data_IF_080450180563
#
_entry.id   IF_080450180563
#
_cell.length_a   1.000
_cell.length_b   1.000
_cell.length_c   1.000
_cell.angle_alpha   90.00
_cell.angle_beta   90.00
_cell.angle_gamma   90.00
#
_symmetry.space_group_name_H-M   'P 1'
#
loop_
_entity.id
_entity.type
_entity.pdbx_description
1 polymer ?
#
# COMPACT_ATOMS: atom_id res chain seq x y z
N UNK A 1 -0.52 61.10 0.74
CA UNK A 1 -1.21 60.08 0.47
C UNK A 1 -1.07 58.83 -0.25
N UNK A 2 0.50 59.22 -0.32
CA UNK A 2 1.90 58.05 -0.92
C UNK A 2 1.99 56.88 -0.07
N UNK A 3 1.80 56.94 0.98
CA UNK A 3 1.91 55.81 2.33
C UNK A 3 0.59 55.01 2.16
N UNK A 4 -0.36 55.08 2.19
CA UNK A 4 -1.89 54.65 2.14
C UNK A 4 -2.12 53.56 1.28
N UNK A 5 -1.83 54.49 -0.11
CA UNK A 5 -1.76 53.48 -1.19
C UNK A 5 -0.36 52.04 -1.30
N UNK A 6 1.00 52.60 -0.72
CA UNK A 6 1.94 51.75 -1.20
C UNK A 6 1.69 50.88 0.33
N UNK A 7 0.51 50.71 1.34
CA UNK A 7 0.37 49.64 2.40
C UNK A 7 -0.66 48.69 1.93
N UNK A 8 -2.02 49.45 0.59
CA UNK A 8 -3.20 48.60 0.65
C UNK A 8 -2.64 47.92 -0.55
N UNK A 9 -1.51 48.47 -1.38
CA UNK A 9 -0.74 47.19 -2.37
C UNK A 9 0.17 46.00 -1.74
N UNK A 10 0.60 46.14 -0.42
CA UNK A 10 1.63 45.40 -0.31
C UNK A 10 0.54 43.82 1.11
N UNK A 11 -0.45 44.69 1.32
CA UNK A 11 -1.31 43.39 1.99
C UNK A 11 -2.46 43.25 0.98
N UNK A 12 -2.90 43.87 -0.15
CA UNK A 12 -3.34 43.04 -1.07
C UNK A 12 -2.80 42.11 -1.57
N UNK A 13 -1.42 42.45 -1.91
CA UNK A 13 0.00 41.41 -2.54
C UNK A 13 -0.08 40.07 -1.71
N UNK A 14 0.23 40.51 -0.05
CA UNK A 14 0.03 39.23 0.68
C UNK A 14 -0.96 38.36 0.32
N UNK A 15 -2.31 38.65 1.00
CA UNK A 15 -3.16 38.28 0.77
C UNK A 15 -3.40 36.96 -0.85
N UNK A 16 -3.23 37.74 -1.55
CA UNK A 16 -3.29 37.07 -3.14
C UNK A 16 -2.18 35.65 -3.31
N UNK A 17 -1.05 36.35 -2.52
CA UNK A 17 -0.14 35.26 -2.47
C UNK A 17 -0.65 34.06 -1.86
N UNK A 18 -0.71 34.20 -0.30
CA UNK A 18 -1.35 33.29 0.92
C UNK A 18 -2.78 32.49 -0.23
N UNK A 19 -3.57 33.26 -0.71
CA UNK A 19 -4.13 32.45 -1.26
C UNK A 19 -4.19 31.27 -2.19
N UNK A 20 -2.59 32.07 -3.30
CA UNK A 20 -2.93 30.87 -4.26
C UNK A 20 -1.54 29.48 -3.38
N UNK A 21 -0.91 30.20 -2.54
CA UNK A 21 -0.49 28.93 -1.50
C UNK A 21 -1.52 28.12 -0.87
N UNK A 22 -2.47 28.06 -0.58
CA UNK A 22 -3.69 27.75 0.06
C UNK A 22 -4.03 26.80 -0.80
N UNK A 23 -4.47 27.32 -2.16
CA UNK A 23 -5.39 26.55 -3.37
C UNK A 23 -4.13 25.30 -3.88
N UNK A 24 -2.96 25.84 -3.92
CA UNK A 24 -1.78 24.74 -4.17
C UNK A 24 -1.56 24.07 -3.40
N UNK A 25 -1.46 24.30 -1.88
CA UNK A 25 -1.62 23.15 -0.96
C UNK A 25 -3.19 22.36 -1.03
N UNK A 26 -3.88 22.44 -1.37
CA UNK A 26 -4.98 21.73 -0.96
C UNK A 26 -5.31 20.63 -2.31
N UNK A 27 -4.73 21.25 -3.66
CA UNK A 27 -4.57 20.38 -5.08
C UNK A 27 -3.65 19.30 -4.23
N UNK A 28 -2.76 19.98 -3.68
CA UNK A 28 -1.16 18.79 -3.84
C UNK A 28 -2.09 17.87 -2.95
N UNK A 29 -2.41 17.91 -1.47
CA UNK A 29 -3.45 16.80 -0.26
C UNK A 29 -4.44 15.94 -1.65
N UNK A 30 -5.47 16.74 -2.27
CA UNK A 30 -6.06 15.63 -3.06
C UNK A 30 -5.79 14.78 -3.76
N UNK A 31 -4.63 15.70 -5.04
CA UNK A 31 -3.90 14.53 -6.06
C UNK A 31 -3.00 13.33 -5.21
N UNK A 32 -2.46 13.76 -3.60
CA UNK A 32 -1.55 12.87 -2.93
C UNK A 32 -2.64 11.86 -2.63
N UNK A 33 -4.37 11.93 -2.16
CA UNK A 33 -5.07 11.14 -1.84
C UNK A 33 -6.00 10.50 -2.90
N UNK A 34 -5.68 10.75 -4.16
CA UNK A 34 -6.44 10.44 -5.47
C UNK A 34 -5.74 8.87 -5.76
N UNK A 35 -4.31 9.71 -5.88
CA UNK A 35 -3.23 8.52 -6.19
C UNK A 35 -3.38 7.54 -5.31
N UNK A 36 -3.53 7.64 -3.79
CA UNK A 36 -3.20 6.34 -3.02
C UNK A 36 -4.51 5.64 -3.09
N UNK A 37 -5.66 6.39 -3.28
CA UNK A 37 -6.75 5.89 -3.66
C UNK A 37 -7.41 4.75 -5.17
N UNK A 38 -6.28 5.41 -6.16
CA UNK A 38 -6.10 4.89 -7.41
C UNK A 38 -5.55 3.58 -7.33
N UNK A 39 -4.63 3.61 -6.30
CA UNK A 39 -3.34 2.23 -6.20
C UNK A 39 -3.84 1.47 -5.70
N UNK A 40 -4.68 1.98 -4.57
CA UNK A 40 -5.27 0.79 -3.26
C UNK A 40 -6.28 -0.07 -4.14
N UNK A 41 -7.25 0.91 -5.19
CA UNK A 41 -9.11 0.19 -5.78
C UNK A 41 -7.82 -0.71 -7.05
N UNK A 42 -6.75 -0.20 -7.72
CA UNK A 42 -6.26 -1.33 -8.50
C UNK A 42 -5.75 -2.73 -7.93
N UNK A 43 -5.01 -2.87 -6.43
CA UNK A 43 -4.18 -3.53 -5.88
C UNK A 43 -5.48 -4.51 -5.58
N UNK A 44 -6.97 -3.89 -5.00
CA UNK A 44 -7.79 -5.05 -4.17
C UNK A 44 -8.04 -5.77 -5.33
N UNK A 45 -8.85 -4.75 -7.21
CA UNK A 45 -9.05 -5.67 -8.56
C UNK A 45 -8.17 -6.76 -8.52
N UNK A 46 -6.62 -6.30 -8.71
CA UNK A 46 -6.35 -7.38 -9.07
C UNK A 46 -6.23 -8.24 -8.12
N UNK A 47 -6.62 -8.34 -6.61
CA UNK A 47 -6.77 -9.54 -5.47
C UNK A 47 -8.21 -10.18 -5.86
N UNK A 48 -8.99 -9.44 -6.23
CA UNK A 48 -10.24 -10.22 -7.35
C UNK A 48 -10.36 -10.77 -7.76
N UNK A 49 -9.36 -10.64 -8.94
CA UNK A 49 -8.80 -11.60 -9.95
C UNK A 49 -7.88 -12.31 -9.77
N UNK A 50 -7.13 -12.75 -8.67
CA UNK A 50 -6.96 -13.51 -8.19
C UNK A 50 -7.83 -14.83 -7.31
N UNK A 51 -8.83 -14.27 -6.88
CA UNK A 51 -9.53 -14.98 -5.88
C UNK A 51 -10.36 -16.11 -6.84
N UNK A 52 -10.85 -15.01 -8.24
CA UNK A 52 -11.44 -15.65 -9.38
C UNK A 52 -10.58 -16.63 -9.70
N UNK A 53 -9.60 -16.59 -9.83
CA UNK A 53 -8.65 -17.76 -10.34
C UNK A 53 -8.06 -19.06 -9.33
N UNK A 54 -8.27 -18.88 -7.91
CA UNK A 54 -8.53 -19.46 -7.12
C UNK A 54 -9.32 -20.54 -7.31
N UNK A 55 -10.76 -20.45 -7.39
CA UNK A 55 -11.93 -20.71 -7.89
C UNK A 55 -12.11 -21.68 -8.88
N UNK A 56 -11.02 -21.36 -10.11
CA UNK A 56 -10.85 -22.12 -11.27
C UNK A 56 -10.32 -22.91 -10.85
N UNK A 57 -8.86 -22.95 -10.55
CA UNK A 57 -7.90 -24.22 -9.59
C UNK A 57 -8.53 -24.78 -8.77
N UNK A 58 -9.37 -24.45 -7.80
CA UNK A 58 -9.96 -25.24 -6.73
C UNK A 58 -10.76 -26.52 -7.39
N UNK A 59 -11.54 -26.18 -8.73
CA UNK A 59 -12.53 -26.90 -9.60
C UNK A 59 -11.58 -27.59 -10.38
N UNK A 60 -10.02 -27.58 -10.30
CA UNK A 60 -9.66 -28.41 -11.35
C UNK A 60 -8.86 -29.35 -10.48
N UNK A 61 -8.18 -29.03 -9.06
CA UNK A 61 -8.16 -29.70 -7.98
C UNK A 61 -8.96 -30.95 -7.69
N UNK A 62 -10.33 -30.21 -7.69
CA UNK A 62 -11.54 -31.15 -7.67
C UNK A 62 -11.74 -32.36 -8.25
N UNK A 63 -11.30 -32.09 -9.42
CA UNK A 63 -11.82 -33.04 -10.72
C UNK A 63 -10.24 -34.29 -10.77
N UNK A 64 -9.14 -33.22 -10.49
CA UNK A 64 -7.97 -34.38 -10.46
C UNK A 64 -6.52 -33.85 -9.10
N UNK A 65 -7.00 -34.46 -8.18
CA UNK A 65 -6.73 -34.25 -7.10
C UNK A 65 -4.94 -34.00 -6.95
N UNK A 66 -4.25 -34.82 -8.09
CA UNK A 66 -2.67 -35.02 -8.57
C UNK A 66 -2.27 -33.82 -8.69
N UNK A 67 -2.92 -32.50 -9.11
CA UNK A 67 -2.50 -31.37 -10.01
C UNK A 67 -2.22 -30.26 -8.48
N UNK A 68 -2.52 -30.31 -7.33
CA UNK A 68 -2.37 -29.65 -6.40
C UNK A 68 -1.29 -29.60 -6.22
N UNK A 69 -0.45 -30.60 -6.07
CA UNK A 69 1.32 -30.45 -6.14
C UNK A 69 1.93 -29.62 -7.16
N UNK A 70 1.50 -29.73 -8.29
CA UNK A 70 2.26 -28.85 -9.32
C UNK A 70 1.64 -27.49 -9.17
N UNK A 71 0.38 -27.36 -8.78
CA UNK A 71 0.22 -25.84 -8.70
C UNK A 71 0.29 -25.18 -7.31
N UNK A 72 1.02 -26.13 -6.19
CA UNK A 72 1.03 -24.94 -4.93
C UNK A 72 1.50 -23.94 -5.33
N UNK A 73 2.65 -23.69 -5.80
CA UNK A 73 3.15 -22.67 -5.92
C UNK A 73 2.53 -21.36 -6.15
N UNK A 74 1.56 -21.53 -7.05
CA UNK A 74 0.70 -20.77 -8.36
C UNK A 74 -0.69 -20.75 -6.99
N UNK A 75 -0.89 -21.18 -6.54
CA UNK A 75 -2.00 -20.90 -5.05
C UNK A 75 -1.18 -20.57 -4.41
N UNK A 76 0.09 -20.60 -3.99
CA UNK A 76 0.56 -19.84 -3.09
C UNK A 76 0.65 -18.44 -3.34
N UNK A 77 1.17 -17.49 -4.47
CA UNK A 77 1.40 -16.34 -5.12
C UNK A 77 0.49 -15.71 -5.39
N UNK A 78 -1.25 -16.40 -5.92
CA UNK A 78 -2.53 -15.76 -5.81
C UNK A 78 -3.22 -15.34 -4.81
N UNK A 79 -2.99 -15.95 -3.11
CA UNK A 79 -3.64 -15.63 -2.10
C UNK A 79 -3.64 -14.14 -1.99
N UNK A 80 -4.60 -13.42 -2.25
CA UNK A 80 -4.58 -11.91 -2.25
C UNK A 80 -3.77 -11.18 -1.05
N UNK A 81 -2.89 -10.66 -1.70
CA UNK A 81 -1.54 -9.40 -0.79
C UNK A 81 -2.28 -8.22 -0.89
N UNK A 82 -2.88 -7.41 -0.35
CA UNK A 82 -3.05 -5.80 -1.53
C UNK A 82 -1.81 -5.02 -0.83
N UNK A 83 -1.45 -4.78 -1.59
CA UNK A 83 -0.30 -3.58 -1.11
C UNK A 83 -0.72 -2.30 -1.36
N UNK A 84 -1.11 -1.67 -0.06
CA UNK A 84 -1.38 -0.40 -0.36
C UNK A 84 -0.59 0.60 0.80
N UNK A 85 -0.31 2.03 0.36
CA UNK A 85 0.73 2.60 1.47
C UNK A 85 -0.60 3.18 2.38
N UNK A 86 0.12 2.49 3.36
CA UNK A 86 -0.77 3.22 5.36
C UNK A 86 -0.32 4.78 5.56
N UNK A 87 0.52 5.55 4.98
CA UNK A 87 0.88 6.72 5.07
C UNK A 87 0.34 7.78 5.00
N UNK A 88 -0.60 7.99 3.43
CA UNK A 88 -1.07 9.17 3.35
C UNK A 88 -2.53 9.04 3.62
N UNK A 89 -3.26 7.73 4.29
CA UNK A 89 -4.19 7.08 5.06
C UNK A 89 -3.89 7.78 6.39
N UNK A 90 -2.80 7.67 6.70
CA UNK A 90 -2.32 8.06 8.11
C UNK A 90 -2.34 9.95 8.12
N UNK A 91 -2.02 10.40 6.76
CA UNK A 91 -1.24 11.33 6.81
C UNK A 91 -2.72 12.64 7.00
N UNK A 92 -3.58 11.73 5.98
CA UNK A 92 -4.88 12.71 5.62
C UNK A 92 -5.84 12.58 7.02
N UNK A 93 -5.91 11.33 7.54
CA UNK A 93 -6.62 10.79 8.48
C UNK A 93 -6.55 11.82 10.13
N UNK A 94 -4.79 11.80 9.97
CA UNK A 94 -4.42 12.79 11.69
C UNK A 94 -4.40 14.50 11.36
N UNK A 95 -4.49 14.70 10.49
CA UNK A 95 -4.54 16.01 10.20
C UNK A 95 -5.58 17.07 9.74
N UNK A 96 -6.34 17.11 10.85
CA UNK A 96 -7.45 18.06 11.17
C UNK A 96 -7.27 19.56 9.66
N UNK A 97 -5.66 19.37 9.66
CA UNK A 97 -5.03 20.53 8.88
C UNK A 97 -5.49 20.63 7.64
N UNK A 98 -4.86 19.28 6.96
CA UNK A 98 -5.32 18.46 5.79
C UNK A 98 -6.81 18.47 4.94
N UNK A 99 -7.75 18.16 6.66
CA UNK A 99 -9.06 17.41 6.13
C UNK A 99 -9.87 19.45 5.90
N UNK A 100 -9.11 20.75 6.49
CA UNK A 100 -9.79 21.93 6.77
C UNK A 100 -9.15 22.53 5.64
N UNK A 101 -8.19 22.46 4.92
CA UNK A 101 -7.28 23.02 4.10
C UNK A 101 -7.92 22.22 2.13
N UNK A 102 -8.77 21.42 2.69
CA UNK A 102 -9.56 20.29 1.19
C UNK A 102 -10.78 21.16 1.26
N UNK A 103 -11.57 21.67 2.26
CA UNK A 103 -12.38 22.45 2.34
C UNK A 103 -13.87 21.56 1.67
N UNK A 104 -14.00 20.27 1.78
CA UNK A 104 -15.16 19.85 1.05
C UNK A 104 -15.23 18.45 2.05
N UNK A 105 -16.16 18.77 2.55
CA UNK A 105 -17.30 17.63 3.65
C UNK A 105 -17.08 16.07 3.22
N UNK A 106 -18.04 16.49 2.20
CA UNK A 106 -18.32 15.17 1.56
C UNK A 106 -17.15 14.44 0.35
N UNK A 107 -16.12 15.53 -0.02
CA UNK A 107 -14.97 14.71 -0.11
C UNK A 107 -14.34 13.34 0.76
N UNK A 108 -14.06 14.37 2.31
CA UNK A 108 -13.36 13.38 3.41
C UNK A 108 -14.05 12.64 3.86
N UNK A 109 -15.45 12.57 3.79
CA UNK A 109 -16.07 11.65 4.19
C UNK A 109 -16.35 10.51 3.27
N UNK A 110 -16.40 10.14 2.10
CA UNK A 110 -15.68 9.44 1.05
C UNK A 110 -14.45 8.81 0.60
N UNK A 111 -13.50 9.33 1.31
CA UNK A 111 -12.05 9.67 1.24
C UNK A 111 -11.72 8.52 2.39
N UNK A 112 -12.62 8.43 3.90
CA UNK A 112 -12.97 7.99 4.86
C UNK A 112 -13.47 6.83 4.86
N UNK A 113 -14.40 6.67 4.26
CA UNK A 113 -15.35 5.69 4.08
C UNK A 113 -13.80 4.49 2.82
N UNK A 114 -13.69 4.78 1.87
CA UNK A 114 -13.14 4.36 1.26
C UNK A 114 -11.95 3.46 1.71
N UNK A 115 -11.32 4.13 2.61
CA UNK A 115 -9.66 3.53 3.62
C UNK A 115 -10.48 2.57 4.48
N UNK A 116 -12.13 3.12 5.36
CA UNK A 116 -12.69 1.85 5.87
C UNK A 116 -12.68 0.74 5.00
N UNK A 117 -13.46 0.83 4.11
CA UNK A 117 -13.38 -0.62 2.73
C UNK A 117 -12.26 -0.99 2.60
N UNK A 118 -11.42 -0.39 2.37
CA UNK A 118 -9.47 -1.14 2.39
C UNK A 118 -9.43 -1.41 2.94
N UNK A 119 -9.40 -1.34 4.47
CA UNK A 119 -9.21 -2.42 5.49
C UNK A 119 -10.23 -3.52 5.84
N UNK A 120 -11.46 -3.39 5.32
CA UNK A 120 -12.52 -4.28 5.82
C UNK A 120 -12.42 -5.18 4.51
N UNK A 121 -11.55 -4.97 3.55
CA UNK A 121 -11.20 -5.83 2.33
C UNK A 121 -10.10 -6.81 2.97
N UNK A 122 -9.39 -6.13 3.56
CA UNK A 122 -7.59 -6.50 4.07
C UNK A 122 -8.44 -7.74 4.60
N UNK A 123 -9.05 -7.21 6.24
CA UNK A 123 -9.41 -8.29 7.07
C UNK A 123 -10.41 -9.28 6.68
N UNK A 124 -11.30 -9.00 6.20
CA UNK A 124 -12.66 -10.24 6.08
C UNK A 124 -12.63 -10.76 5.00
N UNK A 125 -11.20 -10.71 3.90
CA UNK A 125 -11.22 -11.19 2.64
C UNK A 125 -9.81 -11.83 2.52
N UNK A 126 -8.89 -11.12 2.19
CA UNK A 126 -7.59 -11.62 2.33
C UNK A 126 -7.02 -12.12 3.36
N UNK A 127 -6.97 -11.47 4.59
CA UNK A 127 -6.75 -12.43 5.73
C UNK A 127 -7.22 -13.56 5.86
N UNK A 128 -8.40 -13.69 6.00
CA UNK A 128 -9.52 -14.74 6.17
C UNK A 128 -9.14 -15.77 4.94
N UNK A 129 -9.22 -15.77 4.22
CA UNK A 129 -8.57 -16.76 2.80
C UNK A 129 -7.08 -17.34 3.74
N UNK A 130 -6.44 -16.37 3.82
CA UNK A 130 -4.86 -16.81 3.94
C UNK A 130 -5.32 -17.76 5.18
N UNK A 131 -5.89 -17.42 6.15
CA UNK A 131 -6.13 -18.42 7.46
C UNK A 131 -6.97 -19.29 7.32
N UNK A 132 -7.78 -19.61 6.42
CA UNK A 132 -8.42 -21.10 5.85
C UNK A 132 -7.63 -21.63 5.28
N UNK A 133 -6.66 -21.58 4.46
CA UNK A 133 -6.22 -22.23 3.54
C UNK A 133 -4.54 -22.78 4.76
N UNK A 134 -4.44 -21.81 5.34
CA UNK A 134 -3.05 -22.23 6.16
C UNK A 134 -3.25 -22.97 7.85
N UNK A 135 -4.68 -22.45 7.79
CA UNK A 135 -5.19 -22.72 9.29
C UNK A 135 -4.67 -21.81 10.50
N UNK A 136 -3.81 -20.64 9.76
CA UNK A 136 -3.34 -19.53 10.44
C UNK A 136 -3.33 -18.37 9.39
N UNK A 137 -3.15 -17.09 10.80
CA UNK A 137 -2.98 -16.20 9.83
C UNK A 137 -1.75 -15.17 9.88
N UNK A 138 -0.77 -16.21 10.80
CA UNK A 138 1.03 -15.92 10.51
C UNK A 138 1.31 -16.63 9.50
N UNK A 139 2.51 -15.42 9.05
CA UNK A 139 3.56 -15.34 7.66
C UNK A 139 4.03 -17.05 7.63
N UNK A 140 4.48 -17.31 8.78
CA UNK A 140 5.03 -18.63 9.42
C UNK A 140 4.45 -19.56 8.59
N UNK A 141 3.11 -19.82 8.58
CA UNK A 141 2.35 -20.87 8.05
C UNK A 141 2.42 -21.12 6.71
N UNK A 142 2.55 -19.38 5.81
CA UNK A 142 2.41 -19.51 4.44
C UNK A 142 4.19 -20.43 4.14
N UNK A 143 5.26 -20.25 4.43
CA UNK A 143 6.05 -21.02 4.12
C UNK A 143 5.80 -22.67 4.33
N UNK A 144 5.56 -22.69 5.56
CA UNK A 144 4.93 -23.99 5.60
C UNK A 144 3.87 -24.62 4.47
N UNK A 145 3.12 -24.12 3.74
CA UNK A 145 2.03 -24.10 2.76
C UNK A 145 2.89 -24.64 1.63
N UNK A 146 3.99 -24.34 1.50
CA UNK A 146 4.52 -24.14 -0.43
C UNK A 146 5.31 -25.39 -0.10
N UNK A 147 5.46 -26.24 1.03
CA UNK A 147 6.18 -27.17 1.15
C UNK A 147 5.67 -28.66 2.18
N UNK A 148 4.24 -28.59 1.98
CA UNK A 148 3.41 -29.71 2.20
C UNK A 148 1.94 -29.81 1.75
N UNK A 149 2.01 -31.31 1.68
CA UNK A 149 0.77 -31.61 0.80
C UNK A 149 -0.66 -31.59 1.72
N UNK A 150 -0.18 -31.26 3.10
CA UNK A 150 -0.97 -31.77 3.85
C UNK A 150 -2.85 -30.40 3.58
N UNK A 151 -2.12 -29.25 2.87
CA UNK A 151 -2.86 -28.14 2.65
C UNK A 151 -4.17 -28.37 1.66
N UNK A 152 -3.81 -29.35 0.70
CA UNK A 152 -4.65 -29.99 -0.04
C UNK A 152 -6.51 -29.90 0.28
N UNK A 153 -6.56 -30.93 1.17
CA UNK A 153 -8.23 -30.57 1.80
C UNK A 153 -8.20 -29.23 2.47
N UNK A 154 -7.38 -28.63 2.60
CA UNK A 154 -7.95 -27.04 3.36
C UNK A 154 -8.10 -26.26 2.19
N UNK A 155 -7.53 -26.35 1.06
CA UNK A 155 -7.47 -25.72 -0.16
C UNK A 155 -8.74 -25.59 -0.66
N UNK A 156 -8.82 -27.36 -0.84
CA UNK A 156 -10.53 -27.55 -1.61
C UNK A 156 -11.66 -27.21 -0.39
N UNK A 157 -11.55 -26.77 1.09
CA UNK A 157 -12.48 -26.57 1.98
C UNK A 157 -12.79 -25.24 1.99
N UNK A 158 -12.14 -24.39 1.04
CA UNK A 158 -12.31 -23.08 1.35
C UNK A 158 -13.39 -22.46 0.21
N UNK A 159 -14.23 -21.63 0.73
CA UNK A 159 -15.70 -21.17 0.24
C UNK A 159 -15.17 -20.20 -0.44
N UNK A 160 -14.32 -20.04 -1.81
CA UNK A 160 -14.03 -18.91 -2.63
C UNK A 160 -15.08 -17.95 -3.47
N UNK A 161 -16.06 -19.02 -3.27
CA UNK A 161 -17.56 -18.47 -4.38
C UNK A 161 -17.74 -17.25 -3.00
N UNK A 162 -18.07 -17.30 -2.25
CA UNK A 162 -18.39 -16.61 -1.06
C UNK A 162 -17.46 -15.21 -0.92
N UNK A 163 -16.14 -15.81 -0.73
CA UNK A 163 -15.07 -14.65 -0.69
C UNK A 163 -15.25 -13.78 -2.06
N UNK A 164 -15.44 -14.36 -3.70
CA UNK A 164 -15.61 -13.36 -4.13
C UNK A 164 -16.88 -12.65 -4.59
N UNK A 165 -18.08 -13.01 -4.18
CA UNK A 165 -19.44 -12.29 -4.43
C UNK A 165 -19.16 -11.43 -3.23
N UNK A 166 -18.35 -11.23 -1.95
CA UNK A 166 -18.23 -9.76 -1.22
C UNK A 166 -17.33 -9.25 -1.79
N UNK A 167 -16.40 -9.63 -2.50
CA UNK A 167 -14.85 -8.73 -3.23
C UNK A 167 -15.98 -8.38 -4.01
N UNK A 168 -16.68 -8.77 -4.97
CA UNK A 168 -17.01 -7.88 -6.28
C UNK A 168 -18.16 -7.01 -5.65
N UNK A 169 -18.92 -6.94 -4.48
CA UNK A 169 -19.31 -5.56 -4.09
C UNK A 169 -18.89 -5.01 -3.42
N UNK A 170 -18.12 -5.27 -2.53
CA UNK A 170 -16.78 -4.21 -2.00
C UNK A 170 -15.77 -3.53 -3.04
N UNK A 171 -15.33 -3.67 -4.01
CA UNK A 171 -14.68 -3.52 -5.23
C UNK A 171 -15.27 -2.43 -5.73
N UNK A 172 -16.66 -2.86 -6.42
CA UNK A 172 -17.89 -1.81 -6.95
C UNK A 172 -18.04 -0.70 -5.80
N UNK A 173 -18.34 -0.30 -4.95
CA UNK A 173 -18.52 0.52 -3.62
C UNK A 173 -17.10 1.19 -3.61
N UNK A 174 -15.99 0.82 -3.68
CA UNK A 174 -14.97 1.28 -3.48
C UNK A 174 -14.71 2.38 -5.13
N UNK A 175 -14.75 1.81 -6.03
CA UNK A 175 -15.17 2.35 -7.91
C UNK A 175 -16.06 3.60 -7.46
N UNK A 176 -17.49 2.80 -6.83
CA UNK A 176 -18.26 4.18 -6.57
C UNK A 176 -17.54 5.43 -5.88
N UNK A 177 -17.05 5.01 -4.86
CA UNK A 177 -16.33 6.45 -3.95
C UNK A 177 -15.25 7.02 -4.86
N UNK A 178 -14.48 6.18 -5.51
CA UNK A 178 -13.40 7.20 -5.82
C UNK A 178 -13.92 7.98 -7.36
N UNK A 179 -14.45 7.28 -8.05
CA UNK A 179 -14.96 7.93 -9.37
C UNK A 179 -16.20 9.06 -8.59
N UNK A 180 -16.53 9.48 -7.38
CA UNK A 180 -17.51 10.12 -6.91
C UNK A 180 -16.43 11.77 -6.22
N UNK A 181 -15.51 11.33 -6.01
CA UNK A 181 -14.14 11.70 -5.49
C UNK A 181 -13.83 12.74 -6.71
N UNK A 182 -13.39 11.93 -7.38
CA UNK A 182 -13.22 12.44 -8.94
C UNK A 182 -14.07 13.19 -9.10
N UNK A 183 -14.86 13.35 -9.44
CA UNK A 183 -16.37 13.93 -9.44
C UNK A 183 -16.85 15.57 -8.64
N UNK A 184 -16.53 15.03 -7.26
CA UNK A 184 -16.30 16.25 -6.41
C UNK A 184 -15.39 17.47 -6.79
N UNK A 185 -14.36 16.46 -6.77
CA UNK A 185 -12.56 17.44 -6.82
C UNK A 185 -12.78 17.91 -8.55
N UNK A 186 -13.68 17.62 -9.78
CA UNK A 186 -13.38 18.13 -11.08
C UNK A 186 -12.45 17.93 -11.35
N UNK A 187 -11.92 16.47 -11.02
CA UNK A 187 -10.32 15.88 -11.86
C UNK A 187 -10.69 15.15 -12.53
N UNK A 188 -9.64 14.77 -13.96
CA UNK A 188 -9.54 13.80 -14.73
C UNK A 188 -8.49 12.72 -14.65
N UNK A 189 -8.62 11.66 -15.03
CA UNK A 189 -7.23 11.01 -15.50
C UNK A 189 -5.99 11.68 -15.90
N UNK A 190 -6.16 12.51 -16.91
CA UNK A 190 -5.46 13.06 -17.57
C UNK A 190 -4.71 14.39 -16.43
N UNK A 191 -5.15 15.09 -15.69
CA UNK A 191 -4.76 15.47 -14.13
C UNK A 191 -3.68 14.83 -12.96
N UNK A 192 -4.16 13.12 -12.95
CA UNK A 192 -3.76 12.41 -12.07
C UNK A 192 -2.42 12.39 -13.13
N UNK A 193 -2.12 11.83 -14.04
CA UNK A 193 -1.41 11.65 -15.01
C UNK A 193 -0.27 12.65 -15.21
N UNK A 194 -0.62 13.63 -15.44
CA UNK A 194 0.07 15.36 -15.40
C UNK A 194 0.89 15.03 -14.05
N UNK A 195 0.10 15.25 -12.64
CA UNK A 195 0.82 15.13 -11.99
C UNK A 195 1.45 14.44 -11.29
N UNK A 196 1.63 13.07 -11.48
CA UNK A 196 2.05 11.69 -11.40
C UNK A 196 3.91 12.14 -12.13
N UNK A 197 3.61 12.78 -13.70
CA UNK A 197 5.24 13.14 -14.35
C UNK A 197 5.50 14.26 -13.46
N UNK A 198 4.72 15.37 -13.27
CA UNK A 198 5.26 16.44 -12.55
C UNK A 198 6.26 16.56 -11.34
N UNK A 199 5.60 15.54 -10.46
CA UNK A 199 6.52 14.82 -9.20
C UNK A 199 7.89 13.94 -9.70
N UNK A 200 7.77 12.84 -10.67
CA UNK A 200 8.68 12.47 -10.87
C UNK A 200 9.42 13.01 -11.76
N UNK A 201 9.66 13.82 -12.26
CA UNK A 201 10.38 14.73 -13.13
C UNK A 201 10.97 15.91 -12.11
N UNK A 202 10.84 16.04 -10.83
CA UNK A 202 11.32 16.63 -9.60
C UNK A 202 11.98 15.65 -8.53
N UNK A 203 12.13 14.41 -9.18
CA UNK A 203 12.61 13.40 -7.96
C UNK A 203 13.80 12.82 -8.24
N UNK A 204 14.30 13.01 -9.63
CA UNK A 204 15.17 12.18 -10.31
C UNK A 204 16.84 12.54 -9.20
N UNK A 205 16.85 13.48 -8.54
CA UNK A 205 18.57 13.98 -7.98
C UNK A 205 17.78 12.96 -6.72
N UNK A 206 17.15 13.03 -5.76
CA UNK A 206 16.56 12.54 -4.39
C UNK A 206 16.83 11.16 -4.67
N UNK A 207 16.01 10.37 -5.58
CA UNK A 207 15.97 9.21 -5.86
C UNK A 207 17.23 8.43 -5.79
N UNK A 208 18.38 9.03 -6.79
CA UNK A 208 20.09 9.02 -7.16
C UNK A 208 20.75 9.01 -5.77
N UNK A 209 20.33 9.77 -4.98
CA UNK A 209 20.97 10.20 -3.71
C UNK A 209 20.73 8.79 -2.78
N UNK A 210 19.18 8.70 -2.51
CA UNK A 210 18.75 7.93 -1.65
C UNK A 210 19.59 6.24 -1.81
N UNK A 211 19.32 5.96 -3.71
CA UNK A 211 20.33 4.57 -4.05
C UNK A 211 21.92 4.36 -3.67
N UNK A 212 22.49 6.04 -3.65
CA UNK A 212 23.90 5.94 -3.16
C UNK A 212 24.14 5.94 -1.43
N UNK A 213 23.28 6.28 -1.01
CA UNK A 213 23.05 5.93 0.40
C UNK A 213 23.02 4.79 0.80
N UNK A 214 21.64 4.16 0.50
CA UNK A 214 21.32 2.91 0.30
C UNK A 214 22.93 2.10 0.17
N UNK A 215 23.46 2.05 -0.98
CA UNK A 215 24.27 1.33 -1.25
C UNK A 215 25.67 1.73 -0.11
N UNK A 216 25.74 2.75 0.46
CA UNK A 216 26.99 3.00 0.90
C UNK A 216 26.83 2.34 2.78
N UNK A 217 25.48 2.27 3.08
CA UNK A 217 24.60 2.12 4.04
C UNK A 217 25.07 -0.29 4.10
N UNK A 218 24.92 -0.44 2.65
CA UNK A 218 25.23 -1.50 2.66
C UNK A 218 26.28 -1.98 2.58
N UNK A 219 27.22 -1.57 2.72
CA UNK A 219 28.50 -2.09 2.34
C UNK A 219 29.31 -1.69 4.01
N UNK A 220 28.84 -0.86 4.47
CA UNK A 220 28.86 -0.28 6.21
C UNK A 220 28.55 -1.69 6.74
N UNK A 221 27.27 -1.96 6.12
CA UNK A 221 26.58 -3.54 7.23
C UNK A 221 27.60 -4.45 6.73
N UNK A 222 28.12 -4.78 5.38
CA UNK A 222 28.76 -5.96 5.04
C UNK A 222 30.57 -5.80 5.99
N UNK A 223 30.85 -4.57 5.72
CA UNK A 223 32.21 -4.51 6.86
C UNK A 223 31.75 -4.77 8.36
N UNK A 224 30.93 -4.70 8.92
CA UNK A 224 30.41 -4.81 10.16
C UNK A 224 30.53 -6.59 9.91
N UNK A 225 29.74 -6.77 9.32
CA UNK A 225 29.45 -8.08 9.37
C UNK A 225 30.42 -9.29 9.30
N UNK A 226 31.41 -8.20 8.74
CA UNK A 226 33.10 -9.33 8.22
C UNK A 226 34.18 -8.79 9.56
N UNK A 227 33.62 -7.82 10.26
CA UNK A 227 34.94 -7.68 11.61
C UNK A 227 33.85 -8.61 12.75
N UNK A 228 32.62 -8.78 12.91
CA UNK A 228 32.30 -9.29 13.84
C UNK A 228 32.37 -11.17 13.70
N UNK A 229 32.80 -11.30 12.45
CA UNK A 229 33.20 -13.39 11.97
C UNK A 229 34.39 -13.22 12.43
N UNK A 230 35.03 -12.13 11.85
CA UNK A 230 36.61 -12.11 12.80
C UNK A 230 36.98 -12.00 14.05
N UNK A 231 36.00 -10.68 14.79
CA UNK A 231 36.41 -10.98 16.39
C UNK A 231 35.93 -12.87 16.76
N UNK A 232 34.98 -13.40 16.03
CA UNK A 232 34.61 -14.62 16.18
C UNK A 232 35.56 -16.02 16.48
N UNK A 233 36.45 -15.31 14.89
CA UNK A 233 37.09 -16.49 15.28
C UNK A 233 38.73 -16.47 15.98
N UNK A 234 38.90 -15.29 16.06
CA UNK A 234 40.09 -14.52 17.10
C UNK A 234 39.65 -15.91 18.55
N UNK A 235 40.63 -17.02 18.45
CA UNK A 235 40.84 -17.86 19.60
C UNK A 235 41.01 -16.83 20.82
N UNK A 236 40.43 -17.26 22.05
CA UNK A 236 40.77 -16.55 23.30
C UNK A 236 41.24 -17.55 23.95
N UNK A 237 42.85 -17.45 23.52
CA UNK A 237 43.70 -17.92 24.53
C UNK A 237 44.36 -16.67 25.25
N UNK A 238 44.01 -16.94 26.60
CA UNK A 238 44.69 -16.42 27.90
C UNK A 238 43.66 -16.53 29.12
N UNK A 239 43.34 -17.81 29.56
CA UNK A 239 43.75 -17.92 31.01
C UNK A 239 44.32 -19.39 30.98
N UNK A 240 45.38 -18.93 30.92
CA UNK A 240 46.39 -19.87 32.00
C UNK A 240 46.34 -19.41 33.44
N UNK A 241 45.78 -20.13 34.23
CA UNK A 241 45.97 -20.48 35.10
C UNK A 241 47.79 -20.35 35.91
N UNK A 242 47.54 -19.26 36.77
CA UNK A 242 48.75 -19.60 37.53
C UNK A 242 48.90 -20.67 39.14
N UNK A 243 49.94 -20.79 39.31
CA UNK A 243 49.19 -22.10 40.72
C UNK A 243 49.40 -21.09 42.04
#
# INVERSE_FOLDING_TARGET
>A
MANLLSIGLTFGTSAIFEYKKKQKEKFEIVMMVMFDMRSSLESVEQSDANIRELMELQRQVADDSTLFASERQRVAELIPKPRYAVSTEKIFSSSIESINTVGSIKFTQLVSEFYLFRQIYKTNICDSIHADITGSSAVTAFKSFQYSDSYASDFLDVDFAKYALVSIDMVTGMEQQYAECMRIMNLTDEDLEQFRQEKLDKEPETMEQEILQRESWKEEVMQLQKEINEAKESPTNNLQTQP
#
